data_IF_181249999703
#
_entry.id   IF_181249999703
#
_cell.length_a   1.000
_cell.length_b   1.000
_cell.length_c   1.000
_cell.angle_alpha   90.00
_cell.angle_beta   90.00
_cell.angle_gamma   90.00
#
_symmetry.space_group_name_H-M   'P 1'
#
loop_
_entity.id
_entity.type
_entity.pdbx_description
1 polymer ?
#
# COMPACT_ATOMS: atom_id res chain seq x y z
N UNK A 1 15.33 14.01 -5.96
CA UNK A 1 14.67 13.66 -4.69
C UNK A 1 16.11 14.80 -4.06
N UNK A 2 17.19 14.85 -4.29
CA UNK A 2 18.10 15.64 -3.58
C UNK A 2 18.03 16.90 -5.13
N UNK A 3 17.83 16.86 -5.87
CA UNK A 3 17.58 18.93 -6.50
C UNK A 3 16.46 18.90 -5.64
N UNK A 4 15.25 18.74 -5.57
CA UNK A 4 14.12 19.15 -4.85
C UNK A 4 14.87 20.10 -3.30
N UNK A 5 15.09 19.19 -2.87
CA UNK A 5 15.77 19.61 -1.35
C UNK A 5 16.99 20.24 -1.04
N UNK A 6 17.82 20.27 -2.54
CA UNK A 6 19.14 21.35 -2.32
C UNK A 6 18.24 22.55 -2.77
N UNK A 7 17.04 23.15 -3.02
CA UNK A 7 16.19 24.17 -3.20
C UNK A 7 15.51 24.67 -1.89
N UNK A 8 15.73 25.97 -1.03
CA UNK A 8 15.54 26.68 0.21
C UNK A 8 13.68 26.10 -0.10
N UNK A 9 13.16 25.96 1.21
CA UNK A 9 12.04 25.88 1.40
C UNK A 9 11.02 26.55 1.33
N UNK A 10 10.11 26.36 0.61
CA UNK A 10 8.82 27.45 0.63
C UNK A 10 7.55 26.53 0.71
N UNK A 11 6.61 27.49 0.66
CA UNK A 11 5.11 27.22 0.50
C UNK A 11 5.00 26.55 -0.39
N UNK A 12 3.69 25.74 -0.65
CA UNK A 12 3.20 24.93 -2.07
C UNK A 12 2.34 26.23 -2.73
N UNK A 13 2.36 25.86 -3.65
CA UNK A 13 1.37 26.70 -4.49
C UNK A 13 0.37 26.10 -5.47
N UNK A 14 -0.79 26.00 -5.90
CA UNK A 14 -1.20 25.11 -6.66
C UNK A 14 -1.12 24.56 -7.78
N UNK A 15 0.23 25.03 -8.49
CA UNK A 15 0.90 24.48 -9.38
C UNK A 15 1.78 23.57 -9.33
N UNK A 16 2.17 23.56 -7.84
CA UNK A 16 2.88 22.35 -7.35
C UNK A 16 2.06 20.93 -7.04
N UNK A 17 1.29 20.81 -7.00
CA UNK A 17 0.06 19.52 -7.23
C UNK A 17 -0.31 19.49 -9.14
N UNK A 18 -0.07 20.14 -9.99
CA UNK A 18 0.48 19.64 -11.15
C UNK A 18 1.65 19.22 -12.11
N UNK A 19 2.72 19.90 -11.27
CA UNK A 19 4.11 20.27 -11.47
C UNK A 19 4.67 18.99 -11.88
N UNK A 20 5.46 18.60 -13.08
CA UNK A 20 6.11 17.30 -13.49
C UNK A 20 7.04 17.79 -14.46
N UNK A 21 8.37 16.90 -13.90
CA UNK A 21 9.62 17.13 -14.04
C UNK A 21 9.70 16.12 -14.66
N UNK A 22 10.62 16.33 -16.06
CA UNK A 22 10.82 15.22 -17.37
C UNK A 22 12.69 15.09 -16.94
N UNK A 23 13.13 14.26 -17.06
CA UNK A 23 14.34 14.17 -17.03
C UNK A 23 15.02 13.02 -18.09
N UNK A 24 15.63 12.88 -18.82
CA UNK A 24 16.36 11.91 -19.75
C UNK A 24 17.62 11.60 -18.92
N UNK A 25 17.76 10.11 -19.21
CA UNK A 25 19.36 9.62 -19.14
C UNK A 25 19.84 8.42 -20.32
N UNK A 26 20.85 9.41 -20.74
CA UNK A 26 21.82 8.81 -21.69
C UNK A 26 22.75 7.86 -20.90
N UNK A 27 23.39 6.88 -22.11
CA UNK A 27 24.21 6.21 -22.09
C UNK A 27 25.49 6.91 -21.28
N UNK A 28 25.86 7.67 -22.41
CA UNK A 28 26.84 9.01 -21.97
C UNK A 28 26.61 9.72 -20.90
N UNK A 29 25.81 10.07 -20.24
CA UNK A 29 25.86 10.81 -19.10
C UNK A 29 25.81 12.71 -20.46
N UNK A 30 25.56 13.60 -19.51
CA UNK A 30 25.19 14.77 -19.45
C UNK A 30 25.60 15.65 -17.87
N UNK A 31 25.77 17.10 -18.20
CA UNK A 31 25.33 18.07 -16.93
C UNK A 31 24.85 17.58 -16.23
N UNK A 32 23.42 17.48 -16.23
CA UNK A 32 22.11 16.94 -15.48
C UNK A 32 22.07 15.91 -15.01
N UNK A 33 22.28 14.65 -15.16
CA UNK A 33 22.27 13.21 -15.76
C UNK A 33 23.19 12.17 -15.48
N UNK A 34 24.23 11.59 -14.46
CA UNK A 34 25.09 10.84 -14.81
C UNK A 34 24.71 9.49 -15.62
N UNK A 35 25.74 9.14 -16.52
CA UNK A 35 26.01 8.08 -17.72
C UNK A 35 25.12 6.77 -16.64
N UNK A 36 24.31 6.12 -17.78
CA UNK A 36 23.24 4.95 -16.99
C UNK A 36 23.37 3.69 -18.01
N UNK A 37 23.17 2.53 -17.74
CA UNK A 37 23.88 1.67 -18.55
C UNK A 37 22.48 1.58 -19.07
N UNK A 38 21.73 2.19 -19.52
CA UNK A 38 20.23 1.79 -20.69
C UNK A 38 19.87 3.40 -20.63
N UNK A 39 19.86 3.82 -21.69
CA UNK A 39 18.76 5.07 -22.41
C UNK A 39 17.22 5.15 -20.99
N UNK A 40 17.13 6.18 -20.73
CA UNK A 40 15.54 6.00 -20.26
C UNK A 40 14.72 7.22 -19.82
N UNK A 41 13.55 7.79 -19.66
CA UNK A 41 13.07 9.39 -19.44
C UNK A 41 12.45 8.66 -18.16
N UNK A 42 12.55 9.65 -17.45
CA UNK A 42 12.21 9.13 -16.12
C UNK A 42 11.21 10.43 -15.64
N UNK A 43 10.12 10.75 -15.35
CA UNK A 43 9.35 12.02 -15.25
C UNK A 43 8.57 12.09 -13.67
N UNK A 44 9.02 12.93 -12.90
CA UNK A 44 8.59 13.22 -11.15
C UNK A 44 7.45 13.91 -11.45
N UNK A 45 6.60 13.40 -10.73
CA UNK A 45 5.05 14.24 -10.70
C UNK A 45 4.97 14.96 -9.15
N UNK A 46 4.02 15.92 -8.94
CA UNK A 46 4.66 16.87 -7.68
C UNK A 46 5.78 16.80 -6.91
N UNK A 47 6.82 16.81 -7.39
CA UNK A 47 7.97 17.19 -6.51
C UNK A 47 8.35 18.14 -5.11
N UNK A 48 7.59 18.74 -5.31
CA UNK A 48 7.42 19.74 -3.84
C UNK A 48 6.47 19.02 -3.15
N UNK A 49 4.98 18.43 -3.84
CA UNK A 49 4.01 17.86 -2.95
C UNK A 49 4.54 16.91 -1.48
N UNK A 50 5.06 16.07 -2.91
CA UNK A 50 5.71 14.77 -2.11
C UNK A 50 6.86 14.96 -1.15
N UNK A 51 7.72 16.08 -1.17
CA UNK A 51 8.52 16.86 -0.25
C UNK A 51 8.08 17.29 0.49
N UNK A 52 6.59 17.77 0.85
CA UNK A 52 6.04 18.42 2.20
C UNK A 52 5.55 17.22 2.97
N UNK A 53 4.87 15.80 2.01
CA UNK A 53 4.01 14.43 2.52
C UNK A 53 5.61 14.10 3.17
N UNK A 54 6.16 13.49 3.21
CA UNK A 54 7.57 12.75 3.02
C UNK A 54 7.85 13.53 4.71
N UNK A 55 7.87 14.80 4.89
CA UNK A 55 8.23 15.93 6.05
C UNK A 55 7.36 15.64 7.00
N UNK A 56 5.72 15.53 6.99
CA UNK A 56 4.59 15.79 7.32
C UNK A 56 4.80 14.19 7.85
N UNK A 57 5.42 13.05 7.12
CA UNK A 57 5.30 12.02 7.75
C UNK A 57 6.67 11.24 8.70
N UNK A 58 7.60 12.85 8.63
CA UNK A 58 9.22 12.46 9.40
C UNK A 58 9.69 11.80 8.95
N UNK A 59 10.15 11.61 7.40
CA UNK A 59 10.66 10.72 6.31
C UNK A 59 12.30 11.77 6.34
N UNK A 60 13.06 11.48 6.98
CA UNK A 60 14.39 12.02 6.15
C UNK A 60 14.64 11.88 5.20
N UNK A 61 15.02 12.99 3.92
CA UNK A 61 15.21 12.69 2.27
C UNK A 61 16.52 11.83 2.17
N UNK A 62 17.37 11.69 2.73
CA UNK A 62 18.92 11.03 3.14
C UNK A 62 18.60 9.54 3.02
N UNK A 63 17.45 9.34 4.33
CA UNK A 63 17.44 8.12 4.53
C UNK A 63 16.24 7.41 3.28
N UNK A 64 15.44 7.69 2.94
CA UNK A 64 14.40 7.78 1.56
C UNK A 64 15.45 7.69 0.38
N UNK A 65 16.28 8.56 0.26
CA UNK A 65 17.09 7.75 -1.00
C UNK A 65 18.29 6.73 -0.47
N UNK A 66 18.65 6.68 0.53
CA UNK A 66 19.50 4.86 0.84
C UNK A 66 18.51 4.15 0.81
N UNK A 67 17.52 4.36 1.38
CA UNK A 67 16.65 3.03 0.92
C UNK A 67 15.86 2.78 -0.02
N UNK A 68 15.85 3.40 -1.45
CA UNK A 68 15.66 3.60 -2.68
C UNK A 68 16.33 3.22 -3.53
N UNK A 69 17.54 3.55 -3.61
CA UNK A 69 18.77 4.00 -4.44
C UNK A 69 19.89 2.41 -4.01
N UNK A 70 20.11 2.06 -2.56
CA UNK A 70 20.62 0.52 -2.71
C UNK A 70 20.97 -0.53 -3.82
N UNK A 71 21.74 -0.91 -3.95
CA UNK A 71 22.51 -2.05 -5.32
C UNK A 71 21.77 -3.52 -5.32
N UNK A 72 20.37 -3.62 -4.18
CA UNK A 72 19.79 -4.99 -3.70
C UNK A 72 18.11 -3.81 -3.64
N UNK A 73 17.74 -3.45 -5.06
CA UNK A 73 15.93 -3.64 -4.93
C UNK A 73 16.09 -4.47 -5.49
N UNK A 74 15.17 -5.42 -4.64
CA UNK A 74 13.61 -6.22 -5.09
C UNK A 74 13.47 -7.53 -5.44
N UNK A 75 12.48 -7.84 -4.10
CA UNK A 75 11.82 -9.14 -4.08
C UNK A 75 10.39 -8.45 -4.59
N UNK A 76 10.00 -9.61 -5.80
CA UNK A 76 8.92 -9.91 -6.59
C UNK A 76 8.60 -11.09 -5.62
N UNK A 77 7.56 -9.85 -4.39
CA UNK A 77 6.44 -10.54 -3.69
C UNK A 77 5.45 -10.80 -5.11
N UNK A 78 5.04 -11.43 -6.27
CA UNK A 78 4.02 -11.75 -7.25
C UNK A 78 2.97 -11.68 -6.08
N UNK A 79 2.38 -10.46 -7.12
CA UNK A 79 1.15 -9.88 -6.47
C UNK A 79 -0.06 -11.23 -6.71
N UNK A 80 -0.67 -11.63 -5.32
CA UNK A 80 -2.05 -12.64 -5.00
C UNK A 80 -2.86 -11.77 -6.00
N UNK A 81 -2.67 -10.91 -6.29
CA UNK A 81 -4.32 -9.55 -6.91
C UNK A 81 -4.24 -10.13 -8.19
N UNK A 82 -5.39 -9.67 -8.25
CA UNK A 82 -6.17 -9.71 -9.88
C UNK A 82 -5.88 -8.79 -10.72
N UNK A 83 -5.22 -7.37 -10.44
CA UNK A 83 -4.68 -6.24 -11.04
C UNK A 83 -3.49 -6.47 -12.36
N UNK A 84 -2.72 -7.04 -11.87
CA UNK A 84 -1.28 -7.68 -12.44
C UNK A 84 0.00 -6.05 -11.75
N UNK A 85 -0.47 -5.99 -10.87
CA UNK A 85 0.76 -4.83 -10.47
C UNK A 85 1.47 -5.45 -9.98
N UNK A 86 2.79 -4.76 -10.39
CA UNK A 86 4.42 -5.50 -9.24
C UNK A 86 4.28 -4.68 -8.50
N UNK A 87 4.79 -5.26 -6.85
CA UNK A 87 5.40 -5.15 -5.47
C UNK A 87 6.95 -5.24 -5.64
N UNK A 88 7.16 -4.33 -4.70
CA UNK A 88 8.66 -4.12 -5.08
C UNK A 88 9.35 -3.48 -3.69
N UNK A 89 9.85 -4.07 -2.52
CA UNK A 89 10.03 -3.48 -0.91
C UNK A 89 11.33 -2.72 -1.20
N UNK A 90 11.90 -2.25 -0.42
CA UNK A 90 13.45 -1.51 -0.57
C UNK A 90 13.89 -2.72 1.08
N UNK A 91 15.38 -2.26 0.45
CA UNK A 91 16.21 -3.66 1.24
C UNK A 91 15.69 -3.32 2.72
N UNK A 92 15.46 -2.28 3.24
CA UNK A 92 15.25 -2.18 4.62
C UNK A 92 13.42 -2.31 5.08
N UNK A 93 12.78 -2.53 3.95
CA UNK A 93 11.33 -3.06 4.05
C UNK A 93 10.38 -1.79 4.75
N UNK A 94 11.14 -0.85 4.44
CA UNK A 94 10.43 0.52 4.74
C UNK A 94 9.36 0.86 4.19
N UNK A 95 10.03 0.81 2.30
CA UNK A 95 8.76 1.41 1.42
C UNK A 95 8.82 0.22 0.59
N UNK A 96 7.92 0.44 0.32
CA UNK A 96 7.01 -0.11 -1.32
C UNK A 96 6.79 0.66 -2.64
N UNK A 97 8.13 0.16 -3.47
CA UNK A 97 7.69 0.66 -4.83
C UNK A 97 6.29 -0.36 -5.47
N UNK A 98 5.17 0.19 -5.84
CA UNK A 98 4.17 -0.31 -6.43
C UNK A 98 3.87 0.59 -8.02
N UNK A 99 3.73 -0.66 -9.03
CA UNK A 99 3.44 -0.11 -10.57
C UNK A 99 1.61 -0.16 -10.41
N UNK A 100 1.21 0.83 -11.00
CA UNK A 100 0.03 1.49 -11.31
C UNK A 100 -0.45 1.63 -12.18
N UNK A 101 -1.32 1.41 -12.81
CA UNK A 101 -2.36 1.37 -14.36
C UNK A 101 -1.97 2.85 -13.96
N UNK A 102 -2.41 3.44 -15.99
CA UNK A 102 -2.51 4.86 -16.21
C UNK A 102 -3.82 5.69 -15.86
N UNK A 103 -4.60 4.85 -15.37
CA UNK A 103 -6.29 5.30 -14.73
C UNK A 103 -5.77 5.76 -13.81
N UNK A 104 -5.13 5.17 -12.37
CA UNK A 104 -4.98 5.47 -11.55
C UNK A 104 -4.34 6.23 -11.31
N UNK A 105 -2.62 6.73 -12.10
CA UNK A 105 -1.95 7.61 -12.30
C UNK A 105 -2.62 8.84 -12.13
N UNK A 106 -3.41 8.86 -13.41
CA UNK A 106 -4.36 10.14 -13.46
C UNK A 106 -5.18 10.30 -12.15
N UNK A 107 -6.31 9.29 -11.74
CA UNK A 107 -6.75 9.24 -10.60
C UNK A 107 -6.08 10.09 -9.21
N UNK A 108 -4.99 9.74 -9.10
CA UNK A 108 -3.93 10.01 -7.93
C UNK A 108 -3.69 11.66 -8.29
N UNK A 109 -2.98 11.93 -9.33
CA UNK A 109 -3.04 13.46 -9.78
C UNK A 109 -4.19 14.23 -9.68
N UNK A 110 -5.47 13.65 -9.70
CA UNK A 110 -6.70 14.45 -9.61
C UNK A 110 -7.32 14.78 -8.01
N UNK A 111 -6.80 13.41 -7.37
CA UNK A 111 -7.41 13.76 -5.79
C UNK A 111 -6.08 14.82 -4.99
N UNK A 112 -4.75 14.29 -5.88
CA UNK A 112 -3.68 14.95 -4.42
C UNK A 112 -3.82 15.99 -3.89
N UNK A 113 -4.32 17.35 -4.24
CA UNK A 113 -4.71 17.78 -3.14
C UNK A 113 -5.73 17.66 -2.24
N UNK A 114 -6.65 17.06 -2.63
CA UNK A 114 -7.19 16.69 -1.77
C UNK A 114 -7.18 15.34 -0.50
N UNK A 115 -5.43 14.56 -0.86
CA UNK A 115 -5.20 13.40 -0.19
C UNK A 115 -3.93 14.76 0.72
N UNK A 116 -3.37 15.27 0.22
CA UNK A 116 -2.23 16.32 0.88
C UNK A 116 -2.90 17.32 1.93
N UNK A 117 -4.11 17.91 2.23
CA UNK A 117 -5.11 18.28 2.69
C UNK A 117 -5.27 17.50 3.66
N UNK A 118 -5.70 16.34 3.36
CA UNK A 118 -6.38 15.35 4.96
C UNK A 118 -4.91 14.88 5.44
N UNK A 119 -4.10 14.65 5.08
CA UNK A 119 -2.59 14.28 5.79
C UNK A 119 -2.42 15.28 6.90
N UNK A 120 -2.52 16.82 6.10
CA UNK A 120 -1.56 18.10 6.94
C UNK A 120 -2.80 18.10 8.37
N UNK A 121 -4.20 17.73 7.90
CA UNK A 121 -5.10 17.98 8.93
C UNK A 121 -5.27 16.80 10.00
N UNK A 122 -5.04 15.23 9.43
CA UNK A 122 -5.18 14.08 9.99
C UNK A 122 -3.63 13.12 10.32
N UNK A 123 -2.62 14.14 11.31
CA UNK A 123 -1.41 13.74 11.15
C UNK A 123 -1.12 11.85 11.97
N UNK A 124 -2.65 11.12 12.29
CA UNK A 124 -2.63 10.38 12.46
C UNK A 124 -3.34 8.85 11.47
N UNK A 125 -3.56 9.95 10.35
CA UNK A 125 -4.23 8.88 9.52
C UNK A 125 -3.82 7.43 8.99
N UNK A 126 -4.76 6.53 8.68
CA UNK A 126 -4.90 5.13 8.62
C UNK A 126 -4.22 5.10 7.36
N UNK A 127 -4.82 5.93 6.22
CA UNK A 127 -4.41 6.10 4.61
C UNK A 127 -3.02 5.89 4.63
N UNK A 128 -2.92 4.29 3.30
CA UNK A 128 -1.67 4.42 2.89
C UNK A 128 -0.85 5.60 2.45
N UNK A 129 0.51 5.59 2.68
CA UNK A 129 1.41 6.84 2.77
C UNK A 129 2.24 6.79 1.64
N UNK A 130 2.25 8.01 0.66
CA UNK A 130 2.27 8.14 -0.48
C UNK A 130 3.81 9.17 -0.40
N UNK A 131 4.97 8.53 -1.22
CA UNK A 131 6.05 9.34 -0.82
C UNK A 131 6.67 9.50 -2.15
N UNK A 132 5.95 8.99 -3.29
CA UNK A 132 6.23 9.93 -4.64
C UNK A 132 5.58 9.20 -5.97
N UNK A 133 5.57 10.07 -7.02
CA UNK A 133 5.11 9.43 -7.81
C UNK A 133 5.42 9.71 -8.98
N UNK A 134 5.44 8.68 -10.03
CA UNK A 134 6.47 8.53 -11.08
C UNK A 134 6.28 7.99 -12.23
N UNK A 135 7.59 8.50 -13.53
CA UNK A 135 6.88 7.32 -14.53
C UNK A 135 8.47 7.03 -14.97
N UNK A 136 8.50 6.00 -15.57
CA UNK A 136 9.82 5.18 -16.04
C UNK A 136 9.60 5.32 -17.67
N UNK A 137 10.04 5.42 -18.95
CA UNK A 137 9.81 5.37 -19.95
C UNK A 137 10.94 4.76 -20.67
N UNK A 138 11.61 3.36 -21.41
CA UNK A 138 12.49 3.05 -21.31
C UNK A 138 12.01 3.28 -23.37
N UNK A 139 13.12 3.25 -24.01
CA UNK A 139 13.67 3.83 -25.59
C UNK A 139 12.47 2.70 -26.41
N UNK A 140 11.81 2.86 -27.40
CA UNK A 140 11.15 1.93 -27.34
C UNK A 140 9.77 1.03 -26.58
N UNK A 141 10.01 1.14 -25.28
CA UNK A 141 9.62 0.49 -24.56
C UNK A 141 7.34 1.41 -24.00
N UNK A 142 6.90 0.42 -23.36
CA UNK A 142 5.74 0.65 -22.75
C UNK A 142 5.84 1.78 -21.35
N UNK A 143 5.05 2.69 -21.12
CA UNK A 143 5.58 3.78 -20.37
C UNK A 143 4.93 2.92 -18.82
N UNK A 144 5.77 2.99 -17.94
CA UNK A 144 5.41 2.34 -16.64
C UNK A 144 5.07 3.09 -15.41
N UNK A 145 4.15 3.62 -14.67
CA UNK A 145 3.73 4.42 -13.91
C UNK A 145 3.70 3.53 -12.40
N UNK A 146 4.21 4.65 -11.77
CA UNK A 146 4.57 3.46 -10.02
C UNK A 146 4.84 4.67 -8.86
N UNK A 147 4.36 4.17 -7.87
CA UNK A 147 4.35 4.95 -6.55
C UNK A 147 5.08 4.62 -5.68
N UNK A 148 5.58 5.59 -4.96
CA UNK A 148 6.84 4.61 -3.52
C UNK A 148 5.35 5.30 -2.34
N UNK A 149 5.74 4.25 -1.49
CA UNK A 149 5.15 3.86 -0.52
C UNK A 149 5.06 3.46 0.86
N UNK A 150 4.70 3.81 2.28
CA UNK A 150 5.35 3.20 2.94
C UNK A 150 4.50 1.62 3.43
N UNK A 151 5.53 0.91 3.38
CA UNK A 151 4.56 -0.35 4.37
C UNK A 151 4.45 -0.21 5.32
N UNK A 152 2.90 -1.15 5.57
CA UNK A 152 2.31 -1.38 6.37
C UNK A 152 3.11 -2.03 7.62
N UNK A 153 4.09 -3.18 7.31
CA UNK A 153 4.17 -4.65 8.23
C UNK A 153 5.71 -3.85 8.24
N UNK A 154 6.67 -3.83 10.05
CA UNK A 154 7.44 -3.28 10.43
C UNK A 154 8.45 -4.37 9.41
N UNK A 155 10.20 -4.03 9.42
CA UNK A 155 10.87 -4.98 9.13
C UNK A 155 11.74 -5.78 10.62
N UNK A 156 11.02 -5.15 11.90
CA UNK A 156 11.30 -5.67 12.66
C UNK A 156 10.62 -6.75 13.84
N UNK A 157 9.54 -7.00 13.10
CA UNK A 157 8.70 -8.02 13.46
C UNK A 157 7.82 -9.05 12.94
N UNK A 158 7.86 -10.44 13.51
CA UNK A 158 7.48 -11.69 12.86
C UNK A 158 5.62 -11.09 13.11
N UNK A 159 5.10 -11.12 11.64
CA UNK A 159 3.76 -11.15 11.67
C UNK A 159 3.07 -12.27 11.22
N UNK A 160 2.68 -12.65 12.66
CA UNK A 160 1.70 -14.07 12.69
C UNK A 160 0.34 -14.36 11.93
N UNK A 161 -0.55 -13.50 11.77
CA UNK A 161 -1.44 -13.48 10.77
C UNK A 161 -1.82 -12.57 10.23
N UNK A 162 -2.35 -12.33 9.10
CA UNK A 162 -2.44 -11.46 7.89
C UNK A 162 -3.93 -11.17 7.50
N UNK A 163 -4.41 -9.75 7.36
CA UNK A 163 -5.96 -9.85 6.83
C UNK A 163 -6.08 -8.77 6.12
N UNK A 164 -6.71 -9.26 5.07
CA UNK A 164 -7.11 -8.06 3.72
C UNK A 164 -8.74 -7.43 4.41
N UNK A 165 -9.32 -7.00 5.13
CA UNK A 165 -10.42 -6.61 4.79
C UNK A 165 -11.41 -5.26 4.37
N UNK A 166 -12.63 -5.94 3.86
CA UNK A 166 -13.12 -4.76 3.27
C UNK A 166 -14.89 -4.42 3.74
N UNK A 167 -15.16 -5.64 4.43
CA UNK A 167 -16.47 -5.12 5.28
C UNK A 167 -17.08 -6.10 4.10
N UNK A 168 -16.59 -6.97 3.57
CA UNK A 168 -17.86 -8.15 2.45
C UNK A 168 -17.65 -9.21 2.39
N UNK A 169 -18.58 -10.06 1.70
CA UNK A 169 -18.18 -11.50 1.85
C UNK A 169 -17.83 -12.27 0.75
N UNK A 170 -18.81 -11.87 -0.74
CA UNK A 170 -18.55 -12.43 -1.74
C UNK A 170 -16.99 -12.81 -1.92
N UNK A 171 -16.34 -13.79 -2.14
CA UNK A 171 -15.19 -14.04 -2.58
C UNK A 171 -13.89 -13.90 -1.37
N UNK A 172 -14.74 -13.28 -0.21
CA UNK A 172 -13.66 -13.40 0.93
C UNK A 172 -13.61 -14.12 1.75
N UNK A 173 -12.92 -15.36 1.30
CA UNK A 173 -12.32 -16.67 2.26
C UNK A 173 -11.24 -16.66 1.25
N UNK A 174 -10.52 -17.76 2.15
CA UNK A 174 -9.52 -18.36 1.89
C UNK A 174 -9.65 -19.60 2.27
N UNK A 175 -9.14 -20.72 1.68
CA UNK A 175 -9.63 -22.10 2.22
C UNK A 175 -8.57 -22.73 3.34
N UNK A 176 -9.18 -23.45 3.89
CA UNK A 176 -7.87 -23.92 5.29
C UNK A 176 -6.83 -24.57 4.13
N UNK A 177 -7.00 -25.69 2.89
CA UNK A 177 -5.96 -26.16 2.18
C UNK A 177 -5.19 -25.02 1.73
N UNK A 178 -5.66 -23.72 1.13
CA UNK A 178 -4.80 -22.29 0.73
C UNK A 178 -3.88 -22.56 2.21
N UNK A 179 -4.46 -22.40 3.04
CA UNK A 179 -3.76 -21.65 4.36
C UNK A 179 -2.52 -23.10 4.89
N UNK A 180 -3.07 -24.17 4.64
CA UNK A 180 -1.85 -25.63 4.81
C UNK A 180 -0.91 -24.84 3.79
N UNK A 181 -1.14 -24.83 2.33
CA UNK A 181 -0.24 -24.99 1.86
C UNK A 181 1.13 -23.43 2.00
N UNK A 182 0.18 -22.47 2.45
CA UNK A 182 0.20 -21.13 2.87
C UNK A 182 0.10 -20.72 4.36
N UNK A 183 0.56 -21.10 5.32
CA UNK A 183 0.17 -20.65 6.62
C UNK A 183 0.36 -19.02 6.74
N UNK A 184 1.20 -18.24 5.69
CA UNK A 184 1.13 -16.53 5.43
C UNK A 184 0.64 -15.87 4.86
N UNK A 185 -0.71 -16.92 3.66
CA UNK A 185 -1.54 -16.32 3.18
C UNK A 185 -2.28 -15.18 3.74
N UNK A 186 -2.65 -13.94 2.98
CA UNK A 186 -3.47 -12.92 3.71
C UNK A 186 -4.83 -13.34 3.47
N UNK A 187 -5.38 -13.57 4.95
CA UNK A 187 -7.08 -14.21 5.12
C UNK A 187 -7.86 -13.05 4.70
N UNK A 188 -9.16 -13.42 4.71
CA UNK A 188 -10.42 -12.45 4.13
C UNK A 188 -11.46 -12.23 5.57
N UNK A 189 -12.11 -11.19 4.91
CA UNK A 189 -13.32 -10.80 5.88
C UNK A 189 -14.19 -12.34 6.80
N UNK A 190 -14.42 -13.46 5.84
CA UNK A 190 -14.86 -14.92 6.78
C UNK A 190 -14.49 -15.48 6.59
N UNK A 191 -12.70 -15.80 6.71
CA UNK A 191 -11.39 -16.21 8.03
C UNK A 191 -11.91 -14.74 9.04
N UNK A 192 -12.04 -14.13 9.41
CA UNK A 192 -11.44 -12.91 10.32
C UNK A 192 -13.38 -13.49 11.38
N UNK A 193 -13.90 -13.71 10.25
CA UNK A 193 -15.65 -14.10 11.38
C UNK A 193 -15.57 -15.17 11.58
N UNK A 194 -15.33 -16.14 10.80
CA UNK A 194 -15.29 -17.82 11.19
C UNK A 194 -14.38 -18.09 12.46
N UNK A 195 -13.03 -17.14 12.28
CA UNK A 195 -12.19 -17.54 13.47
C UNK A 195 -12.48 -16.72 14.75
N UNK A 196 -14.07 -16.11 14.79
CA UNK A 196 -14.04 -15.52 15.90
C UNK A 196 -13.52 -14.49 16.41
N UNK A 197 -12.10 -13.57 15.01
CA UNK A 197 -11.15 -13.00 15.39
C UNK A 197 -12.02 -11.19 16.21
N UNK A 198 -11.11 -10.69 16.72
CA UNK A 198 -11.47 -9.51 17.49
C UNK A 198 -9.99 -8.57 17.33
N UNK A 199 -10.16 -7.40 17.31
CA UNK A 199 -9.62 -6.08 17.60
C UNK A 199 -9.48 -5.72 19.39
N UNK A 200 -8.50 -5.97 19.76
CA UNK A 200 -8.54 -5.91 21.25
C UNK A 200 -8.48 -4.25 21.62
N UNK A 201 -9.13 -4.00 21.62
CA UNK A 201 -8.56 -2.05 21.86
C UNK A 201 -9.59 -1.97 23.21
N UNK A 202 -9.32 -1.01 24.35
CA UNK A 202 -9.29 -0.49 25.05
C UNK A 202 -10.19 0.84 24.93
N UNK A 203 -11.06 1.24 25.74
CA UNK A 203 -12.19 2.79 25.55
C UNK A 203 -11.19 3.38 24.88
N UNK A 204 -10.37 4.61 25.01
CA UNK A 204 -9.61 5.07 24.81
C UNK A 204 -8.71 5.02 23.28
N UNK A 205 -8.12 4.03 22.95
CA UNK A 205 -7.23 3.20 21.57
C UNK A 205 -9.00 3.37 20.83
N UNK A 206 -9.63 2.56 21.11
CA UNK A 206 -11.08 2.25 20.39
C UNK A 206 -11.92 3.66 19.90
N UNK A 207 -11.55 4.82 20.94
CA UNK A 207 -12.39 5.71 20.30
C UNK A 207 -10.90 6.46 19.53
N UNK A 208 -10.23 6.25 19.61
CA UNK A 208 -9.44 7.26 18.74
C UNK A 208 -9.14 6.38 17.40
N UNK A 209 -9.08 5.03 17.22
CA UNK A 209 -9.49 4.20 16.33
C UNK A 209 -10.39 4.44 15.29
N UNK A 210 -11.93 4.57 16.03
CA UNK A 210 -12.91 4.85 15.53
C UNK A 210 -13.17 6.18 14.68
N UNK A 211 -12.80 7.15 15.26
CA UNK A 211 -13.18 8.80 14.85
C UNK A 211 -11.82 8.42 13.93
N UNK A 212 -10.52 8.25 13.96
CA UNK A 212 -9.74 8.61 12.87
C UNK A 212 -10.08 7.51 11.45
N UNK A 213 -10.61 6.68 11.62
CA UNK A 213 -11.14 5.67 10.64
C UNK A 213 -12.22 6.06 9.79
N UNK A 214 -13.64 7.00 10.58
CA UNK A 214 -14.20 7.89 10.24
C UNK A 214 -13.92 8.60 8.94
N UNK A 215 -12.79 9.51 9.29
CA UNK A 215 -12.39 10.22 8.74
C UNK A 215 -11.78 10.29 7.34
N UNK A 216 -11.04 8.95 7.94
CA UNK A 216 -10.49 8.74 6.68
C UNK A 216 -11.47 7.96 5.62
N UNK A 217 -12.54 7.45 5.95
CA UNK A 217 -13.44 6.97 4.71
C UNK A 217 -14.69 8.15 4.61
N UNK A 218 -14.72 9.17 4.93
CA UNK A 218 -15.10 10.30 4.99
C UNK A 218 -15.22 10.95 3.66
N UNK A 219 -12.96 10.66 3.20
CA UNK A 219 -12.54 11.15 2.31
C UNK A 219 -12.34 10.22 1.24
N UNK A 220 -12.33 9.24 1.37
CA UNK A 220 -12.36 8.19 0.61
C UNK A 220 -14.14 8.05 -0.41
N UNK A 221 -15.31 8.15 0.55
CA UNK A 221 -16.54 8.07 -0.04
C UNK A 221 -16.56 9.85 -0.89
N UNK A 222 -16.03 11.27 -0.18
CA UNK A 222 -16.25 12.32 -0.89
C UNK A 222 -15.38 12.05 -2.32
N UNK A 223 -14.51 11.82 -2.32
CA UNK A 223 -13.51 11.26 -3.82
C UNK A 223 -14.34 10.50 -4.67
N UNK A 224 -15.23 9.19 -4.03
CA UNK A 224 -15.70 8.40 -5.11
C UNK A 224 -14.56 6.82 -5.48
N UNK A 225 -14.10 6.61 -4.19
CA UNK A 225 -12.80 6.13 -3.94
C UNK A 225 -13.48 4.33 -3.41
N UNK A 226 -13.45 3.30 -4.08
CA UNK A 226 -13.93 1.86 -3.45
C UNK A 226 -12.97 0.71 -3.62
N UNK A 227 -13.35 -0.30 -2.94
CA UNK A 227 -12.52 -1.47 -3.29
C UNK A 227 -11.54 -1.27 -2.41
N UNK A 228 -11.30 -0.75 -1.27
CA UNK A 228 -10.25 -0.37 -0.23
C UNK A 228 -10.25 -1.10 0.35
N UNK A 229 -9.20 -1.70 1.18
CA UNK A 229 -8.96 -2.66 2.35
C UNK A 229 -8.12 -1.92 4.01
N UNK A 230 -8.89 -2.43 5.07
CA UNK A 230 -8.28 -2.39 6.10
C UNK A 230 -7.29 -3.65 6.06
N UNK A 231 -6.01 -3.30 5.67
CA UNK A 231 -4.84 -4.42 6.32
C UNK A 231 -4.60 -4.69 7.82
N UNK A 232 -4.46 -5.65 7.86
CA UNK A 232 -4.18 -5.73 9.38
C UNK A 232 -3.46 -6.87 9.52
N UNK A 233 -2.14 -6.79 9.91
CA UNK A 233 -0.98 -7.73 10.56
C UNK A 233 -1.40 -7.65 12.05
N UNK A 234 -0.82 -8.86 12.67
CA UNK A 234 -0.81 -9.23 14.25
C UNK A 234 0.22 -9.81 14.51
N UNK A 235 1.06 -9.10 15.61
CA UNK A 235 2.01 -9.72 15.95
C UNK A 235 2.16 -10.28 17.28
N UNK A 236 1.49 -11.67 17.83
CA UNK A 236 2.04 -12.08 19.00
C UNK A 236 3.20 -11.56 19.86
N UNK A 237 2.72 -11.18 20.95
CA UNK A 237 4.00 -10.56 21.55
C UNK A 237 4.54 -11.73 22.87
N UNK A 238 4.00 -12.73 23.17
CA UNK A 238 4.78 -14.07 23.50
C UNK A 238 5.13 -15.17 23.06
N UNK A 239 4.88 -15.12 21.40
CA UNK A 239 5.59 -15.56 20.66
C UNK A 239 6.68 -15.02 19.94
N UNK A 240 6.83 -13.54 19.90
CA UNK A 240 7.56 -12.85 19.55
C UNK A 240 8.28 -13.11 18.34
N UNK A 241 9.85 -12.85 17.80
CA UNK A 241 10.42 -13.15 16.71
C UNK A 241 10.93 -14.77 16.16
N UNK A 242 10.44 -15.55 17.20
CA UNK A 242 11.29 -17.05 17.68
C UNK A 242 10.99 -18.04 16.49
N UNK A 243 9.60 -18.06 15.56
CA UNK A 243 9.49 -18.00 14.43
C UNK A 243 10.67 -17.76 12.78
N UNK A 244 11.25 -16.51 13.05
CA UNK A 244 11.63 -16.35 12.14
C UNK A 244 11.41 -15.78 10.56
N UNK A 245 9.86 -15.52 10.69
CA UNK A 245 9.06 -15.59 9.47
C UNK A 245 9.61 -14.23 8.73
N UNK A 246 10.29 -13.15 9.42
CA UNK A 246 10.50 -12.12 8.61
C UNK A 246 11.75 -12.16 7.64
N UNK A 247 12.53 -13.33 7.95
CA UNK A 247 13.68 -13.84 7.64
C UNK A 247 13.50 -14.07 5.64
N UNK A 248 12.66 -14.77 6.06
CA UNK A 248 11.81 -15.10 4.73
C UNK A 248 10.62 -14.13 3.65
N UNK A 249 10.78 -13.09 4.25
CA UNK A 249 9.71 -11.66 4.05
C UNK A 249 10.38 -11.73 2.57
N UNK A 250 11.76 -11.46 2.20
CA UNK A 250 12.64 -10.34 1.42
C UNK A 250 13.69 -11.61 0.72
N UNK A 251 13.37 -11.77 -0.86
CA UNK A 251 13.95 -12.98 -1.38
C UNK A 251 14.30 -11.54 -2.41
N UNK A 252 16.10 -11.82 -3.21
CA UNK A 252 15.99 -10.65 -3.96
C UNK A 252 16.66 -11.60 -5.26
N UNK A 253 15.97 -10.65 -6.32
CA UNK A 253 16.31 -11.53 -7.92
C UNK A 253 17.66 -10.66 -8.04
N UNK A 254 18.19 -11.68 -8.91
CA UNK A 254 19.39 -10.79 -9.58
C UNK A 254 18.76 -11.39 -10.51
N UNK A 255 18.68 -10.20 -11.83
CA UNK A 255 18.51 -10.95 -13.46
C UNK A 255 20.08 -10.72 -13.78
N UNK A 256 20.87 -11.72 -13.46
CA UNK A 256 21.82 -12.34 -14.25
C UNK A 256 21.80 -12.05 -15.12
N UNK A 257 22.56 -11.13 -16.31
CA UNK A 257 22.21 -10.77 -17.55
C UNK A 257 23.52 -11.43 -18.14
N UNK A 258 23.94 -12.38 -17.79
CA UNK A 258 25.22 -13.41 -18.25
C UNK A 258 24.72 -15.01 -18.95
N UNK A 259 23.44 -15.35 -18.96
CA UNK A 259 22.92 -16.51 -19.48
C UNK A 259 22.35 -15.68 -21.03
N UNK A 260 22.81 -16.60 -22.38
CA UNK A 260 22.33 -15.63 -23.47
C UNK A 260 20.82 -16.44 -23.69
N UNK A 261 19.79 -15.45 -23.85
CA UNK A 261 18.65 -16.02 -24.58
C UNK A 261 19.33 -16.95 -25.63
N UNK A 262 19.09 -18.22 -25.24
CA UNK A 262 18.50 -19.15 -26.61
C UNK A 262 17.36 -18.86 -27.63
N UNK A 263 17.63 -19.20 -28.84
CA UNK A 263 16.38 -18.91 -29.75
C UNK A 263 15.11 -19.82 -29.72
N UNK A 264 14.03 -19.28 -30.28
CA UNK A 264 13.19 -18.98 -31.56
C UNK A 264 12.35 -18.04 -31.22
N UNK A 265 12.09 -17.29 -31.81
CA UNK A 265 10.50 -17.21 -32.64
C UNK A 265 10.88 -16.25 -33.93
N UNK A 266 9.65 -16.88 -34.28
CA UNK A 266 10.01 -16.60 -36.07
C UNK A 266 9.49 -14.76 -36.58
N UNK A 267 10.16 -14.06 -37.65
CA UNK A 267 9.86 -12.93 -38.08
C UNK A 267 8.14 -12.51 -37.92
N UNK A 268 7.75 -11.96 -37.26
CA UNK A 268 6.75 -11.04 -37.01
C UNK A 268 6.56 -10.01 -36.42
N UNK A 269 7.28 -10.32 -34.88
CA UNK A 269 6.58 -9.53 -33.68
C UNK A 269 8.02 -8.66 -32.92
N UNK A 270 8.55 -7.94 -33.36
CA UNK A 270 9.83 -7.31 -32.99
C UNK A 270 9.47 -6.11 -31.70
N UNK A 271 8.48 -5.38 -31.53
CA UNK A 271 8.03 -4.80 -30.69
C UNK A 271 7.77 -5.00 -29.68
N UNK A 272 7.23 -6.23 -29.09
CA UNK A 272 6.69 -6.71 -27.81
C UNK A 272 8.06 -7.60 -26.79
N UNK A 273 8.49 -7.88 -27.61
CA UNK A 273 9.92 -9.09 -27.12
C UNK A 273 10.51 -7.98 -26.01
N UNK A 274 11.21 -6.99 -26.05
CA UNK A 274 12.22 -6.45 -25.11
C UNK A 274 11.66 -6.71 -23.38
N UNK A 275 10.65 -6.05 -23.36
CA UNK A 275 10.05 -6.07 -21.68
C UNK A 275 9.66 -7.22 -21.33
N UNK A 276 8.46 -7.70 -22.24
CA UNK A 276 8.12 -9.01 -22.23
C UNK A 276 9.42 -10.22 -22.06
N UNK A 277 10.48 -10.07 -22.37
CA UNK A 277 11.76 -10.46 -22.45
C UNK A 277 12.81 -10.55 -21.47
N UNK A 278 12.19 -9.09 -20.36
CA UNK A 278 13.56 -8.29 -19.29
C UNK A 278 11.75 -9.25 -18.02
N UNK A 279 10.79 -9.01 -18.52
CA UNK A 279 9.73 -10.19 -17.59
C UNK A 279 9.71 -11.07 -17.80
N UNK A 280 10.02 -11.81 -19.00
CA UNK A 280 9.91 -13.44 -18.75
C UNK A 280 11.39 -13.63 -18.22
N UNK A 281 12.74 -12.97 -18.28
CA UNK A 281 13.90 -12.99 -18.05
C UNK A 281 13.94 -13.02 -16.06
N UNK A 282 13.03 -12.28 -15.54
CA UNK A 282 12.97 -11.96 -14.18
C UNK A 282 12.20 -13.15 -13.18
N UNK A 283 10.58 -13.35 -14.34
CA UNK A 283 9.81 -14.59 -13.97
C UNK A 283 10.50 -15.85 -14.17
N UNK A 284 12.05 -16.26 -14.85
CA UNK A 284 12.42 -17.68 -15.33
C UNK A 284 13.90 -17.23 -14.68
N UNK A 285 14.45 -16.18 -13.85
CA UNK A 285 15.62 -16.04 -12.91
C UNK A 285 15.17 -16.58 -11.79
N UNK A 286 15.94 -17.77 -11.77
CA UNK A 286 15.78 -18.37 -9.71
C UNK A 286 15.81 -17.50 -8.86
N UNK A 287 14.94 -17.20 -8.12
CA UNK A 287 15.40 -15.76 -6.92
C UNK A 287 16.98 -16.48 -6.07
N UNK A 288 18.09 -15.35 -6.66
CA UNK A 288 19.38 -16.07 -5.67
C UNK A 288 18.96 -15.44 -4.32
N UNK A 289 18.61 -16.36 -3.41
CA UNK A 289 19.05 -15.58 -1.78
C UNK A 289 20.33 -15.21 -1.59
N UNK A 290 20.36 -13.58 -2.07
CA UNK A 290 21.71 -12.99 -1.45
C UNK A 290 22.22 -13.10 0.09
N UNK A 291 22.84 -14.11 0.41
CA UNK A 291 22.98 -14.29 1.86
C UNK A 291 21.18 -13.89 2.83
N UNK A 292 22.09 -14.09 4.50
CA UNK A 292 20.86 -13.14 4.98
C UNK A 292 20.74 -11.78 4.98
N UNK A 293 19.84 -11.33 4.24
CA UNK A 293 19.41 -9.83 4.43
C UNK A 293 18.58 -9.83 5.73
N UNK A 294 19.81 -8.96 6.27
CA UNK A 294 19.14 -8.75 7.83
C UNK A 294 18.38 -7.58 7.72
N UNK A 295 17.23 -7.87 7.81
CA UNK A 295 16.25 -6.90 8.34
C UNK A 295 16.25 -5.92 9.56
N UNK A 296 16.49 -5.06 9.77
CA UNK A 296 16.57 -4.06 11.04
C UNK A 296 15.77 -4.65 12.32
N UNK A 297 16.65 -4.79 13.26
CA UNK A 297 16.00 -5.29 14.37
C UNK A 297 15.61 -4.30 15.20
N UNK A 298 15.49 -3.06 15.06
CA UNK A 298 15.08 -1.96 15.88
C UNK A 298 13.45 -1.14 14.69
N UNK A 299 12.48 -0.95 15.30
CA UNK A 299 11.62 0.14 14.29
C UNK A 299 11.76 1.38 14.02
N UNK A 300 11.58 1.94 12.73
CA UNK A 300 11.67 3.12 12.76
C UNK A 300 11.17 4.54 13.47
N UNK A 301 11.98 5.39 14.13
CA UNK A 301 11.24 6.43 14.91
C UNK A 301 10.27 7.35 13.95
N UNK A 302 10.44 7.26 12.88
CA UNK A 302 9.39 7.79 12.14
C UNK A 302 7.91 7.89 12.73
N UNK A 303 7.58 6.51 12.66
CA UNK A 303 6.73 5.67 12.59
C UNK A 303 5.88 6.73 14.47
N UNK A 304 6.43 6.72 15.14
CA UNK A 304 6.26 6.96 16.83
C UNK A 304 5.09 7.89 17.07
N UNK A 305 5.07 9.38 16.04
CA UNK A 305 4.89 10.50 15.74
C UNK A 305 3.00 9.90 15.28
N UNK A 306 2.49 8.89 15.29
CA UNK A 306 1.40 8.20 15.01
C UNK A 306 0.83 7.57 15.71
N UNK A 307 -0.42 7.67 16.23
CA UNK A 307 -0.78 7.21 17.77
C UNK A 307 -0.98 5.49 17.06
N UNK A 308 -1.10 5.22 15.99
CA UNK A 308 -1.44 3.52 15.13
C UNK A 308 -0.20 3.21 15.18
N UNK A 309 1.08 3.52 15.04
CA UNK A 309 2.25 3.45 15.12
C UNK A 309 3.13 3.62 16.28
N UNK A 310 2.61 3.99 17.38
CA UNK A 310 3.30 4.26 18.68
C UNK A 310 4.37 3.18 19.17
N UNK A 311 3.52 2.08 19.18
CA UNK A 311 4.09 0.74 19.88
C UNK A 311 5.24 0.06 18.95
N UNK A 312 6.21 0.21 18.66
CA UNK A 312 7.33 -0.36 17.72
C UNK A 312 6.86 -0.26 16.10
N UNK A 313 5.83 0.96 16.07
CA UNK A 313 5.44 0.79 14.61
C UNK A 313 4.11 0.52 14.31
N UNK A 314 3.29 -0.31 15.40
CA UNK A 314 1.80 -0.71 15.15
C UNK A 314 1.70 -0.03 16.39
N UNK A 315 0.26 -1.01 17.16
CA UNK A 315 -0.71 -0.12 17.78
C UNK A 315 -1.09 -1.68 18.86
N UNK A 316 -0.73 -1.58 20.05
CA UNK A 316 -0.33 -2.77 21.20
C UNK A 316 -1.74 -2.89 21.76
N UNK A 317 -2.09 -4.15 21.67
CA UNK A 317 -3.58 -4.05 22.04
C UNK A 317 -3.89 -4.21 23.43
N UNK A 318 -4.92 -3.63 24.00
CA UNK A 318 -5.28 -3.34 24.98
C UNK A 318 -6.57 -3.36 25.32
N UNK A 319 -7.00 -4.02 26.91
CA UNK A 319 -8.34 -4.04 27.71
C UNK A 319 -9.32 -3.54 27.91
N UNK A 320 -10.28 -3.59 28.62
CA UNK A 320 -11.30 -2.55 28.79
C UNK A 320 -10.77 -1.56 29.97
N UNK A 321 -9.80 -2.16 30.79
CA UNK A 321 -8.88 -1.11 31.97
C UNK A 321 -8.06 -0.73 31.10
N UNK A 322 -7.75 -0.65 30.11
CA UNK A 322 -6.60 -0.17 29.30
C UNK A 322 -5.22 -0.55 29.56
N UNK A 323 -5.26 -1.88 30.20
CA UNK A 323 -4.28 -2.71 31.05
C UNK A 323 -3.57 -3.11 29.17
N UNK A 324 -2.33 -3.48 29.11
CA UNK A 324 -1.65 -4.17 27.97
C UNK A 324 -1.93 -5.72 28.21
N UNK A 325 -2.62 -5.74 26.44
CA UNK A 325 -2.80 -6.76 26.18
C UNK A 325 -1.49 -7.39 25.29
N UNK A 326 -1.74 -9.03 24.72
CA UNK A 326 -0.81 -9.49 23.78
C UNK A 326 -0.73 -9.51 22.69
N UNK A 327 -1.16 -9.02 21.85
CA UNK A 327 -1.22 -8.40 20.26
C UNK A 327 -0.82 -7.00 20.11
N UNK A 328 0.21 -7.63 19.15
CA UNK A 328 0.36 -5.91 18.46
C UNK A 328 -0.44 -5.80 16.76
N UNK A 329 -1.37 -4.72 17.04
CA UNK A 329 -1.65 -4.83 15.37
C UNK A 329 -1.00 -3.91 14.91
N UNK A 330 -0.34 -4.32 13.36
CA UNK A 330 -0.32 -3.19 12.50
C UNK A 330 -1.32 -2.88 11.74
N UNK A 331 -2.02 -1.68 11.08
CA UNK A 331 -2.96 -1.32 10.76
C UNK A 331 -2.74 -0.16 9.56
N UNK A 332 -3.84 -0.52 8.26
CA UNK A 332 -3.27 0.51 7.09
C UNK A 332 -4.73 0.36 5.89
N UNK A 333 -4.93 1.07 5.41
CA UNK A 333 -6.21 0.91 4.63
C UNK A 333 -5.15 1.66 3.25
N UNK A 334 -5.04 -0.01 2.66
CA UNK A 334 -4.67 0.10 0.99
C UNK A 334 -5.61 0.26 -0.08
N UNK A 335 -5.15 0.41 -0.96
CA UNK A 335 -5.83 0.14 -2.37
C UNK A 335 -6.57 1.39 -2.69
N UNK A 336 -6.44 2.69 -2.06
CA UNK A 336 -7.16 4.12 -2.75
C UNK A 336 -7.19 4.59 -3.79
N UNK A 337 -6.85 4.03 -4.66
CA UNK A 337 -6.19 4.55 -6.21
C UNK A 337 -7.46 4.18 -7.47
N UNK A 338 -8.18 3.00 -6.58
CA UNK A 338 -9.71 2.52 -7.22
C UNK A 338 -10.85 3.73 -7.58
N UNK A 339 -11.01 4.49 -8.50
CA UNK A 339 -11.79 5.17 -8.77
C UNK A 339 -13.14 4.73 -9.29
N UNK A 340 -14.48 4.96 -8.60
CA UNK A 340 -15.63 4.25 -8.82
C UNK A 340 -16.08 4.92 -10.78
N UNK A 341 -15.87 4.28 -11.43
CA UNK A 341 -15.86 4.39 -12.94
C UNK A 341 -16.97 3.35 -13.71
N UNK A 342 -18.16 4.34 -14.18
CA UNK A 342 -18.82 3.64 -15.27
C UNK A 342 -18.49 2.20 -15.60
N UNK A 343 -17.19 1.41 -16.00
CA UNK A 343 -17.04 0.38 -16.53
C UNK A 343 -17.19 -1.08 -15.47
N UNK A 344 -17.26 -0.11 -13.86
CA UNK A 344 -17.33 -1.03 -12.89
C UNK A 344 -19.10 -1.15 -12.52
N UNK A 345 -19.69 -0.34 -12.82
CA UNK A 345 -20.96 0.00 -13.31
C UNK A 345 -22.16 -1.02 -13.97
N UNK A 346 -21.20 -1.56 -15.00
CA UNK A 346 -21.43 -2.60 -15.86
C UNK A 346 -21.56 -4.16 -15.44
N UNK A 347 -20.10 -4.03 -14.41
CA UNK A 347 -20.56 -5.19 -13.95
C UNK A 347 -21.16 -5.49 -12.80
N UNK A 348 -21.45 -4.43 -11.67
CA UNK A 348 -22.48 -4.13 -10.71
C UNK A 348 -23.58 -4.46 -11.14
N UNK A 349 -24.29 -3.79 -12.58
CA UNK A 349 -25.39 -4.20 -13.13
C UNK A 349 -25.75 -5.88 -13.50
N UNK A 350 -24.60 -6.40 -13.98
CA UNK A 350 -24.57 -7.68 -14.14
C UNK A 350 -24.35 -8.80 -13.16
N UNK A 351 -23.87 -8.12 -11.85
CA UNK A 351 -23.97 -9.30 -10.86
C UNK A 351 -24.91 -9.12 -9.84
N UNK A 352 -25.50 -7.44 -9.61
CA UNK A 352 -27.24 -7.03 -8.74
C UNK A 352 -28.27 -7.72 -9.54
N UNK A 353 -27.92 -7.93 -10.69
CA UNK A 353 -29.37 -8.56 -11.29
C UNK A 353 -29.71 -10.45 -11.58
N UNK A 354 -28.58 -10.72 -10.64
CA UNK A 354 -28.68 -12.17 -10.36
C UNK A 354 -28.52 -12.66 -8.65
N UNK A 355 -28.20 -11.85 -8.06
CA UNK A 355 -28.02 -11.72 -6.31
C UNK A 355 -28.34 -10.74 -5.25
N UNK A 356 -28.07 -10.79 -4.07
CA UNK A 356 -28.31 -9.49 -3.17
C UNK A 356 -26.83 -8.74 -3.58
N UNK A 357 -27.65 -7.16 -2.94
CA UNK A 357 -27.01 -6.16 -3.53
C UNK A 357 -25.86 -5.47 -2.23
N UNK A 358 -25.91 -6.40 -1.14
CA UNK A 358 -25.09 -5.77 -0.05
C UNK A 358 -23.93 -6.87 -0.09
N UNK A 359 -23.85 -8.05 -0.93
CA UNK A 359 -22.69 -9.26 -0.59
C UNK A 359 -21.28 -8.67 -1.44
N UNK A 360 -22.24 -7.88 -2.40
CA UNK A 360 -21.07 -7.33 -3.90
C UNK A 360 -20.01 -6.24 -3.32
N UNK A 361 -18.91 -5.99 -3.54
CA UNK A 361 -17.55 -5.18 -3.52
C UNK A 361 -18.40 -3.67 -4.40
N UNK A 362 -18.39 -3.77 -5.34
CA UNK A 362 -18.70 -3.17 -6.29
C UNK A 362 -20.14 -2.04 -5.73
N UNK A 363 -20.35 -1.65 -4.73
CA UNK A 363 -21.71 -0.68 -4.64
C UNK A 363 -21.63 0.88 -4.77
N UNK A 364 -22.14 1.45 -4.70
CA UNK A 364 -22.22 2.86 -4.20
C UNK A 364 -21.31 3.15 -3.51
N UNK A 365 -20.31 4.56 -3.47
CA UNK A 365 -18.90 4.74 -2.67
C UNK A 365 -19.26 5.10 -1.52
N UNK A 366 -20.53 5.39 -0.72
CA UNK A 366 -20.82 5.88 0.40
C UNK A 366 -21.51 4.68 1.12
N UNK A 367 -22.23 3.78 0.00
CA UNK A 367 -23.22 2.54 0.86
C UNK A 367 -21.27 1.37 1.03
N UNK A 368 -20.54 1.52 0.01
CA UNK A 368 -18.88 0.75 0.38
C UNK A 368 -18.24 1.14 1.50
N UNK A 369 -18.23 2.86 1.72
CA UNK A 369 -18.14 3.30 3.43
C UNK A 369 -18.60 3.03 4.47
N UNK A 370 -20.08 2.90 4.21
CA UNK A 370 -20.92 2.64 5.96
C UNK A 370 -20.87 0.91 5.89
N UNK A 371 -20.95 0.04 5.12
CA UNK A 371 -20.43 -1.30 4.96
C UNK A 371 -19.05 -1.71 5.76
N UNK A 372 -18.24 -0.76 4.87
CA UNK A 372 -16.55 -0.97 5.40
C UNK A 372 -16.48 -0.61 6.99
N UNK A 373 -17.08 0.72 7.61
CA UNK A 373 -16.94 1.32 9.00
C UNK A 373 -17.83 0.39 9.60
N UNK A 374 -18.83 -0.37 9.12
CA UNK A 374 -19.70 -0.97 10.19
C UNK A 374 -18.78 -2.10 10.14
N UNK A 375 -18.74 -3.02 9.64
CA UNK A 375 -17.75 -4.17 9.74
C UNK A 375 -16.77 -3.65 10.71
N UNK A 376 -15.79 -2.78 10.46
CA UNK A 376 -14.29 -2.26 11.18
C UNK A 376 -15.48 -1.99 12.41
N UNK A 377 -16.33 -1.66 12.97
CA UNK A 377 -16.66 -0.92 14.55
C UNK A 377 -16.89 -2.70 14.67
N UNK A 378 -17.54 -3.46 14.44
CA UNK A 378 -17.92 -4.71 14.57
C UNK A 378 -17.03 -6.16 14.57
N UNK A 379 -15.82 -5.58 14.06
CA UNK A 379 -14.57 -6.10 14.01
C UNK A 379 -13.64 -5.94 15.28
N UNK A 380 -14.12 -4.58 16.67
CA UNK A 380 -13.51 -4.62 17.58
C UNK A 380 -14.36 -5.39 18.65
N UNK A 381 -13.31 -6.18 19.84
CA UNK A 381 -14.39 -7.05 20.98
C UNK A 381 -15.17 -6.55 21.79
N UNK A 382 -14.99 -5.48 21.92
CA UNK A 382 -16.20 -4.12 22.67
C UNK A 382 -16.44 -3.20 21.49
N UNK A 383 -17.62 -3.19 21.66
CA UNK A 383 -18.20 -1.49 20.60
C UNK A 383 -19.35 -0.84 20.96
N UNK A 384 -19.99 -1.49 21.70
CA UNK A 384 -21.20 -0.63 22.41
C UNK A 384 -21.29 0.84 22.31
N UNK A 385 -20.01 1.12 22.86
CA UNK A 385 -19.71 2.41 23.65
C UNK A 385 -19.57 3.84 22.38
N UNK A 386 -18.86 2.94 20.91
CA UNK A 386 -19.17 3.47 19.90
C UNK A 386 -19.51 3.12 18.78
N UNK A 387 -20.88 2.86 19.08
CA UNK A 387 -21.83 2.41 18.28
C UNK A 387 -22.60 3.31 17.25
N UNK A 388 -22.83 4.47 18.66
CA UNK A 388 -23.29 5.75 17.92
C UNK A 388 -22.97 6.54 16.85
N UNK A 389 -21.85 5.72 16.52
CA UNK A 389 -20.91 6.76 15.51
C UNK A 389 -21.24 6.22 13.93
N UNK A 390 -21.92 5.06 14.02
CA UNK A 390 -23.10 4.44 12.98
C UNK A 390 -24.12 5.25 12.87
N UNK A 391 -24.51 5.47 13.68
CA UNK A 391 -26.49 6.38 13.58
C UNK A 391 -26.38 7.12 13.66
N UNK A 392 -25.09 8.32 13.82
CA UNK A 392 -24.74 9.43 13.36
C UNK A 392 -25.00 9.96 11.92
N UNK A 393 -25.26 8.82 10.88
CA UNK A 393 -25.09 9.11 9.32
C UNK A 393 -26.38 9.08 8.73
N UNK A 394 -27.58 8.63 9.85
CA UNK A 394 -29.07 8.48 9.71
C UNK A 394 -29.88 9.48 9.91
N UNK A 395 -29.25 10.29 8.17
CA UNK A 395 -30.53 11.37 8.43
C UNK A 395 -30.50 12.89 9.00
N UNK A 396 -30.43 14.10 8.41
CA UNK A 396 -31.60 14.79 8.21
C UNK A 396 -31.83 15.89 6.43
N UNK A 397 -32.50 14.69 5.72
CA UNK A 397 -32.78 15.04 4.29
C UNK A 397 -34.36 14.57 4.15
N UNK A 398 -35.41 15.53 5.27
CA UNK A 398 -36.60 15.70 5.04
C UNK A 398 -36.97 17.35 6.48
N UNK A 399 -37.09 18.09 5.24
CA UNK A 399 -38.05 18.93 5.30
C UNK A 399 -37.96 19.73 4.00
#
# INVERSE_FOLDING_TARGET
>A
VSRCNAKPQRALVDEDFTAAHKLAFDITGNELTPSSKYDFKFKDYAPWVFRHLRQDFHIDASDYLVSLTSKYILSELGSPGKSGSFFYFSQDYRFIIKTIHHAEHKFMRKILKDYFNHVKHNPHTLLCRFFGLHRVKLPHGRKIHFVVMGNVFPPNRDIHETYDLKGSTLGRAISDEELQNNPRATQKDLNWVNRNRKLELGPEKRHLFVEQIKRDVELLARLNIMDYSLLVGIHDIERGNKDNIRDNTLKVFNPDASKPLTKETSRRDKRTSKLNALRMAVKVSDPVALGPLTLPSNSFSERRNCIFYADDGGLLSTNERNEQGQDLYYLGIIDILTPYNYVKKIEHLWKSLSQDKHAISAVNPHEYAQRFLSFMIHALKVNHDVLSVLDKNSHPHTE
#
